data_IF_130834646604
#
_entry.id   IF_130834646604
#
_cell.length_a   1.000
_cell.length_b   1.000
_cell.length_c   1.000
_cell.angle_alpha   90.00
_cell.angle_beta   90.00
_cell.angle_gamma   90.00
#
_symmetry.space_group_name_H-M   'P 1'
#
loop_
_entity.id
_entity.type
_entity.pdbx_description
1 polymer ?
#
# COMPACT_ATOMS: atom_id res chain seq x y z
N UNK A 1 7.69 -20.19 11.37
CA UNK A 1 7.46 -20.16 10.12
C UNK A 1 6.12 -19.29 10.96
N UNK A 2 6.74 -17.73 11.51
CA UNK A 2 5.90 -16.70 11.71
C UNK A 2 6.84 -15.67 12.51
N UNK A 3 7.53 -15.29 11.81
CA UNK A 3 8.61 -14.17 12.01
C UNK A 3 8.37 -12.87 11.29
N UNK A 4 6.92 -12.70 10.76
CA UNK A 4 6.42 -10.95 10.49
C UNK A 4 5.90 -10.37 11.20
N UNK A 5 5.04 -11.05 12.13
CA UNK A 5 4.31 -10.52 13.50
C UNK A 5 5.17 -9.98 14.34
N UNK A 6 5.84 -10.39 14.75
CA UNK A 6 7.60 -9.75 15.76
C UNK A 6 8.02 -8.24 15.19
N UNK A 7 8.34 -8.53 13.79
CA UNK A 7 8.93 -7.08 13.58
C UNK A 7 7.31 -5.57 13.49
N UNK A 8 6.56 -6.36 13.29
CA UNK A 8 5.30 -5.44 13.50
C UNK A 8 4.92 -4.90 15.22
N UNK A 9 5.09 -5.76 16.35
CA UNK A 9 5.24 -5.54 17.48
C UNK A 9 6.40 -4.49 17.70
N UNK A 10 7.90 -5.05 17.79
CA UNK A 10 9.00 -4.26 17.14
C UNK A 10 8.38 -2.47 16.88
N UNK A 11 8.04 -2.23 15.82
CA UNK A 11 7.97 -1.15 15.22
C UNK A 11 7.02 -0.37 16.51
N UNK A 12 6.19 -0.63 17.27
CA UNK A 12 5.38 -0.09 18.78
C UNK A 12 6.24 0.86 19.58
N UNK A 13 7.82 0.49 19.40
CA UNK A 13 8.54 0.98 20.81
C UNK A 13 9.29 1.96 20.18
N UNK A 14 9.01 3.50 19.20
CA UNK A 14 9.48 4.47 18.78
C UNK A 14 9.59 4.55 17.25
N UNK A 15 8.85 5.89 17.09
CA UNK A 15 8.94 6.64 15.95
C UNK A 15 8.49 6.13 14.69
N UNK A 16 7.72 7.22 14.03
CA UNK A 16 7.41 6.60 12.63
C UNK A 16 5.94 6.34 12.10
N UNK A 17 5.08 7.06 12.61
CA UNK A 17 3.48 6.46 11.89
C UNK A 17 4.12 6.53 10.66
N UNK A 18 4.23 5.02 9.88
CA UNK A 18 4.08 5.28 8.55
C UNK A 18 3.54 3.86 8.08
N UNK A 19 3.47 3.42 6.56
CA UNK A 19 3.04 2.53 5.97
C UNK A 19 4.03 1.13 6.89
N UNK A 20 3.40 -0.27 6.65
CA UNK A 20 4.43 -1.19 7.73
C UNK A 20 5.48 -1.49 6.12
N UNK A 21 6.43 -1.76 6.75
CA UNK A 21 7.72 -1.90 5.79
C UNK A 21 7.50 -3.57 5.22
N UNK A 22 6.13 -3.96 5.69
CA UNK A 22 5.67 -4.99 4.74
C UNK A 22 5.20 -5.08 3.67
N UNK A 23 4.07 -4.23 3.76
CA UNK A 23 3.44 -3.23 2.70
C UNK A 23 3.82 -2.72 1.81
N UNK A 24 4.75 -2.14 1.61
CA UNK A 24 5.66 -1.40 0.84
C UNK A 24 6.55 -2.19 -0.02
N UNK A 25 6.84 -3.63 0.84
CA UNK A 25 7.79 -4.70 0.29
C UNK A 25 6.70 -5.56 -1.15
N UNK A 26 5.49 -5.70 -0.35
CA UNK A 26 4.44 -6.43 -0.88
C UNK A 26 3.94 -5.65 -1.59
N UNK A 27 4.07 -4.22 -1.97
CA UNK A 27 3.98 -3.76 -3.52
C UNK A 27 4.94 -3.81 -4.28
N UNK A 28 6.04 -2.94 -3.67
CA UNK A 28 6.65 -3.44 -4.28
C UNK A 28 7.36 -4.89 -5.54
N UNK A 29 6.71 -5.75 -4.92
CA UNK A 29 6.97 -7.35 -5.64
C UNK A 29 5.74 -7.41 -6.15
N UNK A 30 4.66 -6.61 -6.57
CA UNK A 30 3.90 -6.55 -7.85
C UNK A 30 4.01 -6.70 -8.49
N UNK A 31 3.60 -7.53 -9.59
CA UNK A 31 4.12 -7.02 -11.15
C UNK A 31 3.03 -6.19 -11.73
N UNK A 32 3.69 -5.24 -12.38
CA UNK A 32 3.04 -3.63 -12.98
C UNK A 32 3.39 -2.86 -11.70
N UNK A 33 3.85 -2.34 -10.75
CA UNK A 33 3.92 -1.84 -9.67
C UNK A 33 5.45 -1.08 -10.22
N UNK A 34 5.49 0.37 -10.07
CA UNK A 34 6.53 0.99 -9.81
C UNK A 34 7.14 2.42 -9.02
N UNK A 35 8.17 1.92 -8.36
CA UNK A 35 8.21 3.27 -7.23
C UNK A 35 8.50 4.48 -7.73
N UNK A 36 7.75 5.97 -7.50
CA UNK A 36 7.96 6.87 -8.43
C UNK A 36 8.49 8.05 -7.42
N UNK A 37 8.47 7.91 -5.96
CA UNK A 37 9.19 8.37 -5.37
C UNK A 37 9.21 7.58 -3.94
N UNK A 38 9.10 8.36 -2.82
CA UNK A 38 9.12 8.36 -1.03
C UNK A 38 7.43 7.90 -0.80
N UNK A 39 7.26 6.64 -0.92
CA UNK A 39 5.72 5.95 -0.66
C UNK A 39 4.59 6.72 -1.76
N UNK A 40 5.19 6.75 -3.04
CA UNK A 40 4.92 6.95 -4.00
C UNK A 40 4.76 5.75 -5.55
N UNK A 41 3.52 5.04 -5.68
CA UNK A 41 3.80 3.46 -6.69
C UNK A 41 3.02 3.80 -7.48
N UNK A 42 3.40 4.00 -8.55
CA UNK A 42 2.07 3.69 -10.07
C UNK A 42 2.51 2.42 -10.54
N UNK A 43 0.99 1.99 -10.93
CA UNK A 43 0.95 0.57 -11.84
C UNK A 43 0.60 0.95 -12.86
N UNK A 44 0.94 0.09 -13.83
CA UNK A 44 0.70 -0.01 -15.10
C UNK A 44 0.01 0.53 -16.09
N UNK A 45 -1.49 0.20 -15.21
CA UNK A 45 -2.50 0.58 -15.61
C UNK A 45 -3.07 1.92 -15.20
N UNK A 46 -2.27 2.83 -14.80
CA UNK A 46 -2.06 4.10 -14.90
C UNK A 46 -2.88 4.73 -13.84
N UNK A 47 -2.62 3.62 -12.81
CA UNK A 47 -3.18 4.02 -11.63
C UNK A 47 -2.06 4.42 -10.48
N UNK A 48 -2.16 5.22 -9.75
CA UNK A 48 -1.53 6.10 -9.23
C UNK A 48 -1.39 5.33 -7.63
N UNK A 49 -0.81 5.15 -6.87
CA UNK A 49 -0.83 4.62 -5.23
C UNK A 49 -0.11 5.27 -4.59
N UNK A 50 -0.52 6.76 -3.48
CA UNK A 50 0.20 7.23 -2.57
C UNK A 50 0.00 7.23 -1.02
N UNK A 51 0.93 7.01 -0.58
CA UNK A 51 0.54 6.82 1.24
C UNK A 51 0.79 8.47 1.66
N UNK A 52 -0.29 8.74 2.47
CA UNK A 52 -0.15 9.84 3.29
C UNK A 52 -0.45 9.38 4.84
N UNK A 53 0.59 10.32 5.41
CA UNK A 53 0.55 9.64 6.55
C UNK A 53 0.22 10.96 7.60
N UNK A 54 -0.98 10.68 8.27
CA UNK A 54 -1.22 11.99 9.09
C UNK A 54 -0.89 11.61 10.84
N UNK A 55 -0.28 12.51 11.49
CA UNK A 55 -0.27 12.19 12.86
C UNK A 55 0.28 10.71 13.18
N UNK A 56 -0.82 10.00 13.48
CA UNK A 56 -0.26 8.79 14.16
C UNK A 56 -1.27 7.54 12.91
N UNK A 57 -1.81 8.30 11.56
CA UNK A 57 -3.05 7.74 10.61
C UNK A 57 -2.04 7.07 9.31
N UNK A 58 -2.29 6.37 8.51
CA UNK A 58 -1.81 6.26 7.62
C UNK A 58 -3.18 6.00 6.58
N UNK A 59 -2.91 6.76 5.57
CA UNK A 59 -4.06 6.55 4.35
C UNK A 59 -3.43 6.34 3.39
N UNK A 60 -3.85 5.75 2.71
CA UNK A 60 -3.56 5.23 1.07
C UNK A 60 -4.45 5.89 0.12
N UNK A 61 -3.89 6.43 -0.97
CA UNK A 61 -4.62 7.25 -1.86
C UNK A 61 -4.31 6.23 -2.85
N UNK A 62 -5.67 6.28 -3.63
CA UNK A 62 -5.34 5.34 -4.63
C UNK A 62 -6.05 6.21 -6.38
N UNK A 63 -5.48 6.69 -7.02
CA UNK A 63 -6.00 7.06 -7.99
C UNK A 63 -6.26 6.62 -9.42
N UNK A 64 -6.97 6.64 -9.51
CA UNK A 64 -7.54 5.56 -10.53
C UNK A 64 -8.39 6.70 -11.85
N UNK A 65 -7.68 6.73 -12.80
CA UNK A 65 -8.10 7.68 -13.76
C UNK A 65 -8.71 8.90 -13.50
N UNK A 66 -8.42 9.85 -12.50
CA UNK A 66 -9.09 10.86 -12.12
C UNK A 66 -10.47 10.50 -10.87
N UNK A 67 -10.47 9.58 -10.65
CA UNK A 67 -11.04 8.82 -9.18
C UNK A 67 -10.30 8.40 -7.67
N UNK A 68 -10.06 9.18 -7.71
CA UNK A 68 -9.32 9.38 -5.66
C UNK A 68 -9.98 8.41 -4.73
N UNK A 69 -9.81 7.70 -4.67
CA UNK A 69 -10.62 6.37 -3.53
C UNK A 69 -9.26 6.34 -2.05
N UNK A 70 -9.77 6.81 -1.29
CA UNK A 70 -8.91 7.21 0.09
C UNK A 70 -9.58 6.05 0.84
N UNK A 71 -8.06 5.17 1.46
CA UNK A 71 -8.56 4.10 2.44
C UNK A 71 -7.72 4.26 3.47
N UNK A 72 -8.21 4.43 4.72
CA UNK A 72 -7.07 4.72 5.83
C UNK A 72 -6.54 2.95 6.22
N UNK A 73 -5.92 3.26 6.66
CA UNK A 73 -4.74 1.95 6.92
C UNK A 73 -4.51 2.11 8.89
N UNK A 74 -5.24 1.28 9.55
CA UNK A 74 -5.45 1.34 10.95
C UNK A 74 -5.22 0.04 11.56
N UNK A 75 -5.68 -0.83 10.70
CA UNK A 75 -4.95 -2.75 11.04
C UNK A 75 -4.68 -3.46 9.72
N UNK A 76 -4.03 -4.35 10.23
CA UNK A 76 -3.49 -5.21 9.25
C UNK A 76 -4.94 -5.96 8.27
N UNK A 77 -5.77 -6.18 8.81
CA UNK A 77 -7.04 -6.12 7.39
C UNK A 77 -6.83 -5.32 5.81
N UNK A 78 -6.76 -3.89 6.51
CA UNK A 78 -7.09 -2.81 5.71
C UNK A 78 -5.96 -2.87 4.67
N UNK A 79 -4.63 -3.22 5.89
CA UNK A 79 -3.31 -3.17 4.26
C UNK A 79 -3.58 -4.55 3.57
N UNK A 80 -4.05 -5.36 4.17
CA UNK A 80 -4.65 -6.76 3.35
C UNK A 80 -5.73 -6.21 2.07
N UNK A 81 -6.55 -5.29 2.52
CA UNK A 81 -7.51 -5.20 1.54
C UNK A 81 -7.10 -4.30 0.64
N UNK A 82 -6.44 -3.26 0.85
CA UNK A 82 -5.32 -2.49 -0.25
C UNK A 82 -4.49 -3.13 -1.46
N UNK A 83 -4.09 -4.32 -0.08
CA UNK A 83 -3.14 -5.02 -1.61
C UNK A 83 -4.20 -6.09 -2.47
N UNK A 84 -4.85 -6.63 -2.03
CA UNK A 84 -6.18 -7.24 -2.86
C UNK A 84 -6.69 -5.78 -4.12
N UNK A 85 -6.83 -5.14 -3.53
CA UNK A 85 -6.86 -3.93 -4.23
C UNK A 85 -5.68 -3.62 -5.37
N UNK A 86 -5.16 -3.21 -4.84
CA UNK A 86 -4.04 -3.03 -5.66
C UNK A 86 -3.55 -4.02 -6.46
N UNK A 87 -3.84 -5.35 -6.22
CA UNK A 87 -3.58 -6.20 -6.93
C UNK A 87 -4.63 -6.78 -8.29
N UNK A 88 -6.28 -6.32 -7.71
CA UNK A 88 -7.38 -6.41 -8.92
C UNK A 88 -6.46 -5.45 -9.92
N UNK A 89 -6.32 -3.99 -9.23
CA UNK A 89 -6.14 -3.17 -10.66
C UNK A 89 -4.92 -3.30 -11.18
N UNK A 90 -3.91 -4.05 -10.65
CA UNK A 90 -2.64 -4.59 -11.74
C UNK A 90 -2.60 -5.75 -12.09
N UNK A 91 -3.47 -6.76 -11.95
CA UNK A 91 -4.13 -7.74 -12.54
C UNK A 91 -5.50 -7.94 -13.47
N UNK A 92 -5.90 -6.49 -13.84
CA UNK A 92 -6.84 -6.46 -14.68
C UNK A 92 -6.12 -5.71 -15.84
N UNK A 93 -5.19 -6.74 -16.43
CA UNK A 93 -4.97 -7.11 -17.80
C UNK A 93 -6.08 -6.83 -18.45
N UNK A 94 -6.67 -5.96 -19.70
CA UNK A 94 -7.46 -6.34 -20.45
C UNK A 94 -8.20 -7.63 -20.59
N UNK A 95 -9.04 -8.24 -19.75
CA UNK A 95 -10.05 -8.83 -20.36
C UNK A 95 -10.91 -8.32 -21.49
N UNK A 96 -10.38 -7.81 -22.72
CA UNK A 96 -10.56 -7.70 -23.83
C UNK A 96 -10.62 -8.25 -25.18
#
# INVERSE_FOLDING_TARGET
>A
MSDFFSELEALKGGGGAGPSPALLRQLRALPGVKERGQQHFVLDAGVELHFEVKDTSVTALIDERGRTQRLPIANPTDERKLLDVVRRLAGRRDED
#
